data_IF_138651981169
#
_entry.id   IF_138651981169
#
_cell.length_a   1.000
_cell.length_b   1.000
_cell.length_c   1.000
_cell.angle_alpha   90.00
_cell.angle_beta   90.00
_cell.angle_gamma   90.00
#
_symmetry.space_group_name_H-M   'P 1'
#
loop_
_entity.id
_entity.type
_entity.pdbx_description
1 polymer ?
#
# COMPACT_ATOMS: atom_id res chain seq x y z
N UNK A 1 27.50 5.36 30.67
CA UNK A 1 27.04 6.28 29.38
C UNK A 1 27.27 5.40 28.17
N UNK A 2 26.61 4.51 27.42
CA UNK A 2 26.65 4.18 26.35
C UNK A 2 26.50 5.04 25.22
N UNK A 3 27.22 5.63 24.61
CA UNK A 3 27.76 6.19 23.35
C UNK A 3 26.35 5.71 22.22
N UNK A 4 25.75 6.79 21.95
CA UNK A 4 24.41 6.13 20.96
C UNK A 4 25.32 5.77 19.73
N UNK A 5 24.82 4.26 19.61
CA UNK A 5 25.67 3.73 17.77
C UNK A 5 24.79 4.50 17.08
N UNK A 6 25.95 4.96 16.36
CA UNK A 6 25.21 6.11 15.17
C UNK A 6 25.13 4.50 14.12
N UNK A 7 23.58 4.86 13.64
CA UNK A 7 22.70 4.07 12.65
C UNK A 7 23.28 4.62 11.62
N UNK A 8 23.96 3.46 10.41
CA UNK A 8 24.58 3.52 9.22
C UNK A 8 23.22 4.29 8.70
N UNK A 9 23.48 5.29 8.08
CA UNK A 9 22.21 6.13 7.15
C UNK A 9 22.75 5.70 5.88
N UNK A 10 22.10 5.02 5.20
CA UNK A 10 21.71 3.86 3.50
C UNK A 10 21.86 5.38 2.82
N UNK A 11 22.01 5.49 1.65
CA UNK A 11 21.49 6.29 0.78
C UNK A 11 20.84 5.50 -0.47
N UNK A 12 19.95 6.08 -1.12
CA UNK A 12 18.79 5.98 -1.66
C UNK A 12 19.49 4.64 -2.35
N UNK A 13 20.59 5.30 -3.51
CA UNK A 13 21.58 4.64 -4.47
C UNK A 13 22.21 3.07 -3.32
N UNK A 14 22.34 3.33 -2.37
CA UNK A 14 23.05 2.16 -1.62
C UNK A 14 21.87 0.84 -1.63
N UNK A 15 21.01 1.88 -0.71
CA UNK A 15 19.49 0.94 -0.96
C UNK A 15 19.26 0.33 -2.20
N UNK A 16 19.17 0.37 -3.38
CA UNK A 16 18.85 0.64 -4.94
C UNK A 16 19.23 -0.69 -5.10
N UNK A 17 20.71 -0.70 -4.99
CA UNK A 17 22.09 -1.41 -5.13
C UNK A 17 21.83 -2.53 -4.54
N UNK A 18 21.50 -2.34 -3.08
CA UNK A 18 21.45 -3.24 -1.94
C UNK A 18 20.02 -4.26 -2.18
N UNK A 19 19.41 -3.90 -2.74
CA UNK A 19 17.69 -4.39 -2.37
C UNK A 19 17.84 -5.16 -4.12
N UNK A 20 18.45 -5.09 -5.13
CA UNK A 20 18.32 -5.68 -6.30
C UNK A 20 19.03 -7.07 -6.47
N UNK A 21 20.28 -7.20 -5.15
CA UNK A 21 20.51 -8.00 -5.49
C UNK A 21 20.01 -9.27 -3.73
N UNK A 22 19.71 -8.46 -3.30
CA UNK A 22 18.69 -9.15 -2.34
C UNK A 22 17.61 -10.32 -2.71
N UNK A 23 17.70 -11.74 -2.31
CA UNK A 23 16.53 -12.80 -2.21
C UNK A 23 15.37 -12.28 -1.27
N UNK A 24 15.47 -11.40 -0.42
CA UNK A 24 14.49 -11.05 0.45
C UNK A 24 14.29 -9.33 0.02
N UNK A 25 12.44 -9.15 0.37
CA UNK A 25 12.49 -7.82 -0.17
C UNK A 25 12.18 -6.82 0.92
N UNK A 26 12.64 -6.00 1.33
CA UNK A 26 13.15 -4.53 2.13
C UNK A 26 12.78 -3.58 1.70
N UNK A 27 11.75 -2.51 2.63
CA UNK A 27 11.72 -1.44 2.56
C UNK A 27 12.89 -0.12 3.00
N UNK A 28 12.68 0.43 2.65
CA UNK A 28 13.48 1.84 2.54
C UNK A 28 12.96 3.33 3.73
N UNK A 29 13.19 3.71 4.70
CA UNK A 29 12.62 4.27 5.36
C UNK A 29 13.47 5.91 5.81
N UNK A 30 13.69 6.94 5.06
CA UNK A 30 14.81 7.84 5.17
C UNK A 30 15.79 7.66 6.00
N UNK A 31 17.03 6.17 5.51
CA UNK A 31 18.08 6.17 5.29
C UNK A 31 17.98 4.63 5.92
N UNK A 32 17.09 4.46 6.76
CA UNK A 32 17.55 3.17 7.07
C UNK A 32 16.54 1.68 6.43
N UNK A 33 16.74 0.24 6.31
CA UNK A 33 16.34 -0.37 5.63
C UNK A 33 15.54 -1.07 6.19
N UNK A 34 14.57 -1.88 6.19
CA UNK A 34 13.35 -2.86 7.22
C UNK A 34 13.35 -4.01 6.06
N UNK A 35 13.57 -4.84 6.45
CA UNK A 35 13.10 -6.33 5.82
C UNK A 35 11.67 -6.58 6.17
N UNK A 36 11.03 -6.99 5.29
CA UNK A 36 9.86 -7.37 4.86
C UNK A 36 9.47 -9.10 5.63
N UNK A 37 8.54 -8.97 6.45
CA UNK A 37 8.29 -9.85 7.21
C UNK A 37 7.41 -10.84 5.97
N UNK A 38 6.83 -12.50 5.94
CA UNK A 38 5.86 -13.00 5.06
C UNK A 38 4.55 -13.03 5.57
N UNK A 39 4.09 -12.94 4.89
CA UNK A 39 2.32 -12.99 4.92
C UNK A 39 1.83 -13.88 5.46
N UNK A 40 0.29 -14.14 5.98
CA UNK A 40 -0.43 -14.86 5.86
C UNK A 40 -1.05 -15.66 5.06
N UNK A 41 -1.64 -17.23 4.93
CA UNK A 41 -2.83 -17.68 4.37
C UNK A 41 -3.89 -16.28 3.87
N UNK A 42 -4.59 -15.80 4.84
CA UNK A 42 -5.79 -14.77 4.37
C UNK A 42 -5.28 -13.33 4.02
N UNK A 43 -3.78 -13.13 3.91
CA UNK A 43 -3.71 -11.53 3.34
C UNK A 43 -3.27 -12.33 1.75
N UNK A 44 -2.46 -13.49 1.60
CA UNK A 44 -1.78 -13.77 0.11
C UNK A 44 -3.23 -13.89 -0.38
N UNK A 45 -4.52 -14.61 -0.14
CA UNK A 45 -5.78 -14.28 -0.37
C UNK A 45 -6.33 -13.36 -1.11
N UNK A 46 -6.33 -12.07 -0.03
CA UNK A 46 -6.56 -11.09 -0.40
C UNK A 46 -6.49 -10.56 -1.36
N UNK A 47 -4.66 -10.13 -1.22
CA UNK A 47 -3.63 -9.45 -1.93
C UNK A 47 -4.27 -10.46 -3.85
N UNK A 48 -4.35 -11.41 -3.81
CA UNK A 48 -4.45 -12.38 -4.83
C UNK A 48 -5.87 -12.10 -5.39
N UNK A 49 -6.77 -11.80 -4.52
CA UNK A 49 -8.04 -11.36 -5.14
C UNK A 49 -8.14 -9.93 -5.22
N UNK A 50 -7.49 -9.30 -4.90
CA UNK A 50 -7.52 -7.45 -5.49
C UNK A 50 -7.06 -7.57 -6.93
N UNK A 51 -5.56 -8.35 -7.17
CA UNK A 51 -4.88 -8.15 -8.25
C UNK A 51 -5.86 -9.15 -9.14
N UNK A 52 -6.79 -10.07 -9.39
CA UNK A 52 -7.44 -10.85 -10.20
C UNK A 52 -8.81 -9.94 -10.72
N UNK A 53 -9.47 -9.50 -9.67
CA UNK A 53 -10.53 -8.45 -9.82
C UNK A 53 -10.21 -7.04 -10.44
N UNK A 54 -9.33 -6.83 -10.25
CA UNK A 54 -8.51 -5.26 -10.89
C UNK A 54 -8.55 -5.87 -11.83
N UNK A 55 -7.29 -6.77 -12.51
CA UNK A 55 -6.87 -6.67 -13.47
C UNK A 55 -7.92 -7.33 -14.87
N UNK A 56 -9.11 -8.22 -14.13
CA UNK A 56 -10.44 -8.45 -14.81
C UNK A 56 -10.90 -7.15 -15.49
N UNK A 57 -11.27 -6.57 -14.23
CA UNK A 57 -11.85 -4.96 -15.11
C UNK A 57 -11.48 -4.36 -15.52
N UNK A 58 -9.78 -3.86 -15.17
CA UNK A 58 -9.33 -3.03 -16.17
C UNK A 58 -8.64 -3.58 -17.71
N UNK A 59 -9.06 -4.78 -17.68
CA UNK A 59 -9.03 -5.05 -19.28
C UNK A 59 -9.28 -4.22 -20.57
N UNK A 60 -8.53 -3.99 -20.85
CA UNK A 60 -8.55 -3.23 -22.29
C UNK A 60 -9.06 -1.72 -21.76
N UNK A 61 -8.89 -1.22 -20.84
CA UNK A 61 -8.83 0.43 -20.07
C UNK A 61 -7.16 0.95 -20.00
N UNK A 62 -7.48 2.08 -19.83
CA UNK A 62 -5.89 2.52 -20.00
C UNK A 62 -5.08 2.58 -18.55
N UNK A 63 -5.78 1.61 -17.71
CA UNK A 63 -5.27 1.66 -16.23
C UNK A 63 -4.49 0.41 -16.80
N UNK A 64 -3.65 -0.11 -16.03
CA UNK A 64 -2.85 -1.74 -15.65
C UNK A 64 -2.81 -1.76 -13.82
N UNK A 65 -3.27 -3.34 -13.13
CA UNK A 65 -2.52 -3.71 -12.14
C UNK A 65 -1.23 -4.61 -12.43
N UNK A 66 -0.28 -3.65 -11.41
CA UNK A 66 1.35 -3.85 -11.31
C UNK A 66 1.23 -5.18 -10.39
N UNK A 67 2.39 -5.90 -10.34
CA UNK A 67 2.61 -6.80 -9.61
C UNK A 67 3.04 -6.36 -8.36
N UNK A 68 2.98 -7.20 -6.85
CA UNK A 68 3.18 -6.21 -5.62
C UNK A 68 4.78 -6.76 -5.36
N UNK A 69 5.46 -7.37 -6.27
CA UNK A 69 6.85 -6.57 -6.28
C UNK A 69 7.74 -5.32 -7.29
N UNK A 70 6.63 -4.29 -7.72
CA UNK A 70 6.86 -3.11 -8.03
C UNK A 70 7.29 -2.50 -6.95
N UNK A 71 7.99 -1.56 -6.70
CA UNK A 71 8.45 -0.53 -5.61
C UNK A 71 7.41 0.71 -5.80
N UNK A 72 7.49 1.18 -4.75
CA UNK A 72 7.10 3.05 -5.15
C UNK A 72 7.78 3.40 -4.65
N UNK A 73 7.81 4.52 -4.88
CA UNK A 73 8.72 5.65 -4.13
C UNK A 73 7.84 6.75 -3.97
N UNK A 74 7.99 6.91 -2.32
CA UNK A 74 7.19 8.20 -1.74
C UNK A 74 8.30 8.88 -1.35
N UNK A 75 8.81 10.67 -1.82
CA UNK A 75 9.17 11.39 -1.27
C UNK A 75 10.16 12.51 -2.14
N UNK A 76 10.77 13.43 -1.79
CA UNK A 76 11.70 14.46 -1.97
C UNK A 76 12.47 14.27 -3.14
N UNK A 77 12.76 14.41 -4.31
CA UNK A 77 13.92 14.21 -5.33
C UNK A 77 14.52 15.11 -5.44
N UNK A 78 15.78 14.96 -4.64
CA UNK A 78 17.22 15.12 -4.88
C UNK A 78 18.19 14.89 -5.32
N UNK A 79 18.29 15.70 -6.64
CA UNK A 79 19.43 15.51 -7.61
C UNK A 79 20.63 15.50 -7.09
N UNK A 80 21.79 15.31 -7.14
CA UNK A 80 22.96 15.52 -6.73
C UNK A 80 23.48 15.69 -5.41
N UNK A 81 23.06 15.27 -4.66
CA UNK A 81 23.16 14.97 -3.18
C UNK A 81 23.44 13.16 -2.73
N UNK A 82 23.76 13.04 -1.45
CA UNK A 82 23.80 12.09 -0.64
C UNK A 82 22.40 12.16 -0.72
N UNK A 83 21.19 11.48 -1.04
CA UNK A 83 19.46 11.55 -0.74
C UNK A 83 19.54 10.26 -0.06
N UNK A 84 19.64 10.37 1.92
CA UNK A 84 18.94 9.42 1.62
C UNK A 84 17.15 9.62 2.86
N UNK A 85 16.56 10.61 1.95
CA UNK A 85 15.11 11.11 2.67
C UNK A 85 13.96 10.32 1.30
N UNK A 86 13.01 9.83 1.51
CA UNK A 86 11.93 9.21 1.09
C UNK A 86 11.48 8.00 1.69
N UNK A 87 10.69 6.99 1.30
CA UNK A 87 10.02 5.77 1.32
C UNK A 87 10.29 5.10 0.05
N UNK A 88 10.94 3.95 -0.08
CA UNK A 88 10.56 2.97 -0.90
C UNK A 88 9.84 1.76 -0.60
N UNK A 89 8.89 1.37 -0.76
CA UNK A 89 7.66 0.33 -0.14
C UNK A 89 7.20 -0.65 -1.47
N UNK A 90 6.83 -1.61 -1.10
CA UNK A 90 5.94 -2.45 -1.60
C UNK A 90 4.53 -2.51 -1.15
N UNK A 91 3.62 -2.47 -2.27
CA UNK A 91 1.99 -2.34 -1.63
C UNK A 91 1.91 -4.65 -2.16
N UNK A 92 0.69 -4.27 -1.78
CA UNK A 92 -0.38 -5.85 -1.98
C UNK A 92 -0.77 -5.94 -3.66
N UNK A 93 -0.95 -4.63 -3.96
CA UNK A 93 -1.54 -4.42 -5.43
C UNK A 93 -1.44 -3.25 -5.86
N UNK A 94 -1.16 -2.77 -7.02
CA UNK A 94 -0.65 -1.47 -7.65
C UNK A 94 -1.40 -1.42 -9.18
N UNK A 95 -2.23 0.08 -8.92
CA UNK A 95 -2.85 0.02 -10.10
C UNK A 95 -2.05 1.54 -11.02
N UNK A 96 -1.98 1.54 -12.07
CA UNK A 96 -1.18 2.42 -12.41
C UNK A 96 -2.39 2.79 -14.02
N UNK A 97 -1.95 3.95 -14.10
CA UNK A 97 -3.18 4.57 -15.70
C UNK A 97 -2.29 5.60 -16.31
N UNK A 98 -2.25 5.35 -17.08
CA UNK A 98 -1.69 5.80 -18.49
C UNK A 98 -0.05 4.55 -19.00
N UNK A 99 0.99 6.40 -19.22
CA UNK A 99 2.23 6.06 -19.14
C UNK A 99 2.78 6.09 -17.43
N UNK A 100 3.25 4.28 -17.25
CA UNK A 100 4.19 4.53 -15.89
C UNK A 100 5.52 5.26 -16.04
N UNK A 101 5.89 5.64 -15.04
CA UNK A 101 7.16 6.66 -14.84
C UNK A 101 7.66 5.97 -13.70
N UNK A 102 8.81 5.92 -13.84
CA UNK A 102 9.91 5.17 -13.34
C UNK A 102 11.63 5.77 -12.43
N UNK A 103 11.60 5.26 -11.41
CA UNK A 103 12.58 6.52 -10.82
C UNK A 103 13.82 6.16 -11.47
N UNK A 104 14.55 5.10 -12.46
CA UNK A 104 15.61 4.79 -13.33
C UNK A 104 15.18 3.94 -14.24
N UNK A 105 16.33 3.64 -14.87
CA UNK A 105 15.98 2.83 -16.07
C UNK A 105 15.66 1.42 -15.73
N UNK A 106 16.11 0.84 -14.99
CA UNK A 106 15.71 -0.46 -14.47
C UNK A 106 14.33 -0.74 -14.44
N UNK A 107 13.19 0.32 -14.50
CA UNK A 107 12.10 0.37 -14.18
C UNK A 107 11.50 -0.68 -13.06
N UNK A 108 12.16 -0.56 -11.48
CA UNK A 108 11.42 -1.56 -10.91
C UNK A 108 10.87 -0.81 -9.87
N UNK A 109 10.91 0.85 -9.59
CA UNK A 109 10.14 1.45 -8.84
C UNK A 109 9.44 2.69 -9.46
N UNK A 110 8.28 2.17 -9.13
CA UNK A 110 7.01 3.26 -9.82
C UNK A 110 6.69 4.46 -9.29
N UNK A 111 6.61 5.49 -9.64
CA UNK A 111 6.86 6.94 -9.13
C UNK A 111 5.33 7.06 -9.48
N UNK A 112 4.42 7.08 -10.53
CA UNK A 112 3.21 7.93 -10.16
C UNK A 112 1.86 6.63 -10.35
N UNK A 113 1.90 5.68 -9.29
CA UNK A 113 0.63 4.78 -8.60
C UNK A 113 -0.72 5.55 -9.12
N UNK A 114 -1.64 4.89 -9.37
CA UNK A 114 -3.31 5.77 -9.08
C UNK A 114 -3.94 5.27 -8.14
N UNK A 115 -4.00 3.59 -7.48
CA UNK A 115 -4.56 3.21 -6.39
C UNK A 115 -3.22 2.14 -5.91
N UNK A 116 -3.20 1.99 -4.86
CA UNK A 116 -2.53 1.24 -3.64
C UNK A 116 -3.72 0.86 -2.97
N UNK A 117 -3.28 -0.52 -2.65
CA UNK A 117 -4.06 -1.37 -1.77
C UNK A 117 -2.80 -2.03 -1.17
N UNK A 118 -3.46 -1.84 0.33
CA UNK A 118 -2.54 -2.51 1.28
C UNK A 118 -3.39 -3.53 2.40
N UNK A 119 -2.59 -4.69 2.61
CA UNK A 119 -3.91 -5.75 3.50
C UNK A 119 -3.41 -5.83 4.60
N UNK A 120 -3.76 -5.27 5.59
CA UNK A 120 -3.14 -4.90 7.05
C UNK A 120 -3.01 -6.26 7.59
N UNK A 121 -1.57 -6.38 8.62
CA UNK A 121 -1.27 -7.05 9.11
C UNK A 121 -1.05 -6.74 10.34
N UNK A 122 -0.74 -7.17 11.38
CA UNK A 122 -0.54 -6.90 12.82
C UNK A 122 0.62 -6.21 12.94
N UNK A 123 1.64 -6.19 12.41
CA UNK A 123 2.51 -5.91 12.67
C UNK A 123 2.27 -3.75 11.41
N UNK A 124 2.24 -4.47 10.67
CA UNK A 124 2.61 -3.44 9.93
C UNK A 124 1.06 -2.10 9.72
N UNK A 125 -0.10 -2.50 10.75
CA UNK A 125 -1.10 -1.71 10.44
C UNK A 125 -0.66 -0.39 11.13
N UNK A 126 -0.17 0.47 11.91
CA UNK A 126 -0.01 1.54 12.52
C UNK A 126 1.26 2.16 11.30
N UNK A 127 2.10 1.83 10.97
CA UNK A 127 2.83 2.24 9.47
C UNK A 127 1.62 2.46 8.84
N UNK A 128 1.41 1.25 8.13
CA UNK A 128 -0.09 1.55 6.48
C UNK A 128 -0.83 3.14 7.22
N UNK A 129 -1.83 2.87 7.86
CA UNK A 129 -2.69 4.02 8.20
C UNK A 129 -1.90 5.03 9.12
N UNK A 130 -1.06 5.25 8.91
CA UNK A 130 -0.40 6.39 9.31
C UNK A 130 0.87 6.71 8.73
N UNK A 131 2.27 6.66 9.15
CA UNK A 131 3.51 7.03 8.13
C UNK A 131 3.40 7.05 6.46
N UNK A 132 3.25 5.73 6.65
CA UNK A 132 3.08 5.16 5.11
C UNK A 132 2.48 5.83 3.99
N UNK A 133 0.93 6.02 4.72
CA UNK A 133 -0.20 6.90 4.03
C UNK A 133 0.03 8.59 3.51
N UNK A 134 0.49 8.87 5.36
CA UNK A 134 0.85 10.27 4.92
C UNK A 134 1.80 10.55 3.79
N UNK A 135 3.14 10.28 3.80
CA UNK A 135 3.66 10.05 2.69
C UNK A 135 3.38 9.62 1.31
N UNK A 136 2.59 9.15 1.11
CA UNK A 136 1.83 8.68 -0.41
C UNK A 136 1.07 10.13 -0.22
N UNK A 137 -0.30 10.44 0.39
CA UNK A 137 -0.59 11.74 0.30
C UNK A 137 0.05 12.90 -0.06
N UNK A 138 1.62 13.01 0.48
CA UNK A 138 2.56 14.48 0.15
C UNK A 138 3.06 13.97 -1.09
N UNK A 139 3.42 13.08 -1.30
CA UNK A 139 4.81 13.01 -2.73
C UNK A 139 4.26 12.42 -3.55
N UNK A 140 2.75 11.26 -4.07
CA UNK A 140 2.44 10.93 -4.97
C UNK A 140 1.25 11.61 -5.45
N UNK A 141 1.25 12.81 -6.28
CA UNK A 141 0.58 13.34 -6.34
C UNK A 141 -0.61 12.82 -7.86
N UNK A 142 -0.36 11.87 -8.37
CA UNK A 142 -1.20 10.76 -9.47
C UNK A 142 -2.15 9.99 -8.57
N UNK A 143 -1.79 9.33 -7.06
CA UNK A 143 -2.71 8.96 -6.29
C UNK A 143 -3.80 9.02 -5.81
N UNK A 144 -4.89 8.52 -6.24
CA UNK A 144 -6.43 8.83 -6.17
C UNK A 144 -6.83 8.53 -4.99
N UNK A 145 -6.42 6.69 -5.24
CA UNK A 145 -7.43 5.45 -4.14
C UNK A 145 -6.37 5.27 -3.23
N UNK A 146 -6.48 5.04 -1.83
CA UNK A 146 -6.14 4.24 -1.02
C UNK A 146 -6.45 3.40 -0.63
N UNK A 147 -6.28 2.00 -0.54
CA UNK A 147 -7.49 1.00 -0.15
C UNK A 147 -6.55 0.62 0.95
N UNK A 148 -7.11 0.52 2.26
CA UNK A 148 -6.65 -1.00 3.29
C UNK A 148 -7.93 -2.12 3.69
N UNK A 149 -7.48 -2.98 3.27
CA UNK A 149 -8.16 -4.31 3.48
C UNK A 149 -7.76 -4.99 5.00
N UNK A 150 -8.89 -5.15 5.82
CA UNK A 150 -8.63 -6.42 6.53
C UNK A 150 -8.99 -7.89 6.76
N UNK A 151 -8.12 -8.35 7.42
CA UNK A 151 -7.56 -9.58 7.65
C UNK A 151 -8.29 -10.66 8.36
N UNK A 152 -8.97 -9.72 9.32
CA UNK A 152 -9.87 -10.52 10.37
C UNK A 152 -11.21 -10.43 10.23
N UNK A 153 -11.73 -9.71 9.16
CA UNK A 153 -13.48 -9.29 9.17
C UNK A 153 -13.22 -8.35 7.52
N UNK A 154 -14.75 -8.90 6.80
CA UNK A 154 -14.65 -8.22 5.42
C UNK A 154 -15.44 -6.53 6.16
N UNK A 155 -14.31 -5.70 5.75
CA UNK A 155 -13.99 -4.35 6.09
C UNK A 155 -12.79 -3.89 5.28
N UNK A 156 -13.35 -2.74 4.62
CA UNK A 156 -11.87 -1.93 3.90
C UNK A 156 -12.28 -0.53 4.56
N UNK A 157 -10.78 0.11 4.38
CA UNK A 157 -10.89 1.78 4.76
C UNK A 157 -10.29 1.99 3.10
N UNK A 158 -11.44 3.03 2.92
CA UNK A 158 -10.73 3.50 1.64
C UNK A 158 -10.99 5.17 1.58
N UNK A 159 -9.38 5.47 1.23
CA UNK A 159 -8.95 6.75 0.83
C UNK A 159 -9.45 6.93 -0.66
N UNK A 160 -10.04 8.35 -0.91
CA UNK A 160 -9.94 8.80 -1.64
C UNK A 160 -9.71 10.09 -1.80
N UNK A 161 -8.92 10.83 -2.56
CA UNK A 161 -8.50 11.80 -3.52
C UNK A 161 -9.79 12.62 -3.86
N UNK A 162 -10.23 13.90 -3.21
CA UNK A 162 -11.31 14.97 -4.18
C UNK A 162 -10.42 16.01 -4.83
N UNK A 163 -10.88 16.36 -5.88
CA UNK A 163 -11.21 17.20 -6.77
C UNK A 163 -10.22 18.68 -6.01
N UNK A 164 -10.45 19.09 -4.83
CA UNK A 164 -10.04 20.25 -3.54
C UNK A 164 -8.80 19.98 -3.20
N UNK A 165 -7.99 18.56 -3.10
CA UNK A 165 -7.05 18.12 -2.77
C UNK A 165 -7.23 17.40 -1.44
N UNK A 166 -8.60 17.52 -0.67
CA UNK A 166 -8.48 16.88 0.24
C UNK A 166 -9.01 15.41 -0.01
N UNK A 167 -9.16 14.41 0.81
CA UNK A 167 -9.06 13.21 1.40
C UNK A 167 -10.13 12.53 1.84
N UNK A 168 -11.16 12.00 1.45
CA UNK A 168 -12.36 11.27 2.40
C UNK A 168 -12.11 10.10 2.43
N UNK A 169 -12.74 9.59 3.52
CA UNK A 169 -12.79 8.14 4.01
C UNK A 169 -13.76 7.86 4.46
N UNK A 170 -14.11 6.47 3.76
CA UNK A 170 -15.12 5.64 4.27
C UNK A 170 -14.52 4.28 4.51
N UNK A 171 -15.82 3.64 5.53
CA UNK A 171 -15.72 2.11 5.69
C UNK A 171 -16.33 1.80 4.22
N UNK A 172 -16.20 0.33 3.76
CA UNK A 172 -16.96 -0.96 3.02
C UNK A 172 -17.01 -1.94 4.15
N UNK A 173 -17.87 -2.28 4.63
CA UNK A 173 -18.06 -3.50 5.60
C UNK A 173 -19.28 -4.49 5.19
N UNK A 174 -18.88 -5.50 5.19
CA UNK A 174 -19.80 -7.02 5.01
C UNK A 174 -19.64 -7.40 3.72
N UNK A 175 -19.72 -8.93 3.25
CA UNK A 175 -19.60 -9.85 2.02
C UNK A 175 -20.51 -9.44 0.92
N UNK A 176 -21.53 -8.24 1.07
CA UNK A 176 -22.94 -8.00 0.21
C UNK A 176 -22.84 -6.35 -0.18
N UNK A 177 -21.56 -5.91 0.40
CA UNK A 177 -20.93 -4.43 -0.07
C UNK A 177 -20.25 -4.40 -1.45
N UNK A 178 -19.98 -3.39 -1.89
CA UNK A 178 -18.98 -3.56 -2.94
C UNK A 178 -17.85 -2.03 -2.69
N UNK A 179 -16.86 -2.37 -3.08
CA UNK A 179 -15.64 -1.15 -3.09
C UNK A 179 -15.96 -0.24 -4.46
N UNK A 180 -16.55 1.17 -4.47
CA UNK A 180 -16.18 1.66 -5.79
C UNK A 180 -14.78 2.59 -6.14
N UNK A 181 -14.13 2.26 -7.02
CA UNK A 181 -12.97 3.06 -7.42
C UNK A 181 -13.44 3.86 -8.35
N UNK A 182 -13.71 5.42 -8.29
CA UNK A 182 -13.93 6.22 -9.08
C UNK A 182 -13.30 6.85 -10.34
N UNK A 183 -11.72 6.54 -9.54
CA UNK A 183 -10.65 7.14 -10.05
C UNK A 183 -10.52 5.94 -11.41
N UNK A 184 -10.72 4.32 -11.60
CA UNK A 184 -10.64 3.71 -12.44
C UNK A 184 -11.81 3.41 -12.89
N UNK A 185 -12.94 3.81 -12.58
CA UNK A 185 -13.94 3.26 -13.23
C UNK A 185 -14.15 1.56 -12.91
N UNK A 186 -14.40 1.51 -12.13
CA UNK A 186 -13.87 0.00 -11.09
C UNK A 186 -14.96 -0.37 -9.73
N UNK A 187 -16.08 -0.92 -9.75
CA UNK A 187 -16.85 -2.12 -8.60
C UNK A 187 -15.86 -3.08 -8.19
N UNK A 188 -15.66 -3.54 -7.03
CA UNK A 188 -15.60 -4.90 -6.64
C UNK A 188 -16.43 -5.14 -4.85
N UNK A 189 -16.91 -6.04 -5.83
CA UNK A 189 -18.10 -6.90 -4.26
C UNK A 189 -17.18 -7.09 -3.23
N UNK A 190 -17.13 -7.00 -2.17
CA UNK A 190 -16.04 -7.72 -0.84
C UNK A 190 -16.86 -9.20 -1.09
N UNK A 191 -17.83 -9.69 -1.27
CA UNK A 191 -17.37 -11.23 -1.76
C UNK A 191 -16.66 -12.23 -2.76
N UNK A 192 -16.26 -10.97 -3.69
CA UNK A 192 -14.92 -11.37 -4.31
C UNK A 192 -13.57 -11.28 -4.45
N UNK A 193 -13.75 -10.60 -3.17
CA UNK A 193 -12.27 -9.44 -2.71
C UNK A 193 -11.51 -10.97 -1.47
N UNK A 194 -12.78 -11.36 -0.86
CA UNK A 194 -12.61 -12.34 0.39
C UNK A 194 -13.06 -13.68 0.04
N UNK A 195 -12.95 -13.76 -1.17
CA UNK A 195 -13.17 -15.26 -1.70
C UNK A 195 -12.24 -16.46 -1.12
N UNK A 196 -12.43 -16.85 -0.25
CA UNK A 196 -12.35 -17.99 0.38
C UNK A 196 -11.22 -17.33 1.78
N UNK A 197 -11.20 -16.72 2.27
CA UNK A 197 -10.67 -15.85 3.19
C UNK A 197 -11.84 -16.42 4.57
N UNK A 198 -10.92 -17.30 5.51
CA UNK A 198 -11.52 -17.50 6.42
C UNK A 198 -11.27 -16.47 7.68
N UNK A 199 -12.21 -16.38 8.60
CA UNK A 199 -12.17 -14.82 9.41
C UNK A 199 -12.20 -15.65 10.77
N UNK A 200 -11.44 -15.11 11.48
CA UNK A 200 -11.31 -15.88 13.49
C UNK A 200 -12.74 -15.63 13.84
N UNK A 201 -13.59 -16.26 14.98
CA UNK A 201 -14.61 -16.26 15.25
C UNK A 201 -14.55 -15.20 16.08
N UNK A 202 -13.67 -15.28 17.30
CA UNK A 202 -13.05 -13.70 17.88
C UNK A 202 -12.57 -13.02 17.65
N UNK A 203 -12.44 -11.70 17.28
CA UNK A 203 -11.96 -10.29 16.89
C UNK A 203 -10.46 -10.02 18.02
N UNK A 204 -9.59 -9.84 17.63
CA UNK A 204 -8.55 -9.22 18.55
C UNK A 204 -8.89 -8.76 19.24
N UNK A 205 -8.65 -8.14 20.36
CA UNK A 205 -9.25 -6.99 21.78
C UNK A 205 -8.72 -5.74 20.94
N UNK A 206 -7.60 -5.57 20.10
CA UNK A 206 -7.48 -3.98 19.69
C UNK A 206 -8.32 -3.50 18.14
N UNK A 207 -8.91 -4.69 17.46
CA UNK A 207 -9.96 -4.47 16.39
C UNK A 207 -11.19 -4.57 17.35
N UNK A 208 -11.49 -5.47 18.14
CA UNK A 208 -12.93 -5.07 19.29
C UNK A 208 -13.06 -3.96 19.41
N UNK A 209 -12.16 -3.15 19.70
CA UNK A 209 -12.59 -1.76 19.69
C UNK A 209 -13.07 -0.56 18.99
N UNK A 210 -12.95 -1.24 17.41
CA UNK A 210 -13.72 -0.35 16.41
C UNK A 210 -14.81 -1.37 16.11
N UNK A 211 -15.92 -1.17 16.81
CA UNK A 211 -16.98 -1.50 16.42
C UNK A 211 -17.81 -1.27 15.22
N UNK A 212 -18.01 -2.09 13.91
CA UNK A 212 -18.75 -1.53 13.02
C UNK A 212 -19.35 -0.37 13.25
N UNK A 213 -19.47 0.34 12.27
CA UNK A 213 -20.17 2.10 12.01
C UNK A 213 -18.59 2.95 12.85
N UNK A 214 -17.94 2.94 13.43
CA UNK A 214 -17.43 3.49 14.28
C UNK A 214 -16.36 4.24 13.54
N UNK A 215 -16.38 5.39 13.19
CA UNK A 215 -14.94 5.78 13.00
C UNK A 215 -13.57 6.08 13.77
N UNK A 216 -12.51 5.31 13.51
CA UNK A 216 -11.08 5.87 14.46
C UNK A 216 -11.36 6.98 15.28
N UNK A 217 -11.17 7.14 16.42
CA UNK A 217 -10.53 7.98 17.04
C UNK A 217 -9.20 8.48 17.01
N UNK A 218 -9.08 9.29 16.09
CA UNK A 218 -7.60 10.08 16.00
C UNK A 218 -7.32 10.94 17.43
#
# INVERSE_FOLDING_TARGET
>A
MALPQSKLVCTVEQYLEFERQSEERHQFIDGEIFEMAGESLAHSRIGTNFIRELSTTLRGKPCEVLSPSMKIRSGPHIKGMRNTKGLFSYADCLVVCGQPLFHDDHKDVLLNPTVVVEVLSHSTQSFDRGDKFRRYQTWNESLEDYVISWQTRPRIEHFQRRPDGKWLMEFVEGLESTLRLESIDCELRLSDLYDRVEFPEDLPEEEAQFPIGSPPSY
#
